data_IF_601188961285
#
_entry.id   IF_601188961285
#
_cell.length_a   1.000
_cell.length_b   1.000
_cell.length_c   1.000
_cell.angle_alpha   90.00
_cell.angle_beta   90.00
_cell.angle_gamma   90.00
#
_symmetry.space_group_name_H-M   'P 1'
#
loop_
_entity.id
_entity.type
_entity.pdbx_description
1 polymer ?
#
# COMPACT_ATOMS: atom_id res chain seq x y z
N UNK A 1 -1.71 41.77 -20.19
CA UNK A 1 -0.93 41.59 -19.30
C UNK A 1 0.67 41.83 -20.10
N UNK A 2 1.57 42.53 -19.37
CA UNK A 2 2.91 42.85 -19.98
C UNK A 2 4.35 41.78 -19.55
N UNK A 3 4.83 41.18 -20.15
CA UNK A 3 5.68 40.52 -20.48
C UNK A 3 6.74 40.23 -18.93
N UNK A 4 7.10 41.71 -18.75
CA UNK A 4 8.24 42.08 -18.05
C UNK A 4 7.38 41.75 -16.22
N UNK A 5 6.04 41.53 -16.08
CA UNK A 5 5.36 41.26 -15.09
C UNK A 5 5.52 39.86 -14.79
N UNK A 6 5.49 39.30 -15.66
CA UNK A 6 5.33 37.44 -15.32
C UNK A 6 6.77 37.24 -15.24
N UNK A 7 7.78 38.07 -16.05
CA UNK A 7 9.26 37.77 -16.09
C UNK A 7 9.75 37.91 -14.20
N UNK A 8 9.06 39.29 -13.72
CA UNK A 8 9.57 39.67 -12.07
C UNK A 8 8.90 38.67 -11.23
N UNK A 9 8.18 38.02 -11.27
CA UNK A 9 7.69 36.85 -10.37
C UNK A 9 7.95 35.56 -10.60
N UNK A 10 8.31 34.86 -11.89
CA UNK A 10 9.27 33.90 -12.69
C UNK A 10 10.25 34.11 -11.76
N UNK A 11 11.23 35.38 -11.30
CA UNK A 11 12.48 35.30 -11.42
C UNK A 11 12.94 34.04 -10.04
N UNK A 12 13.78 33.70 -10.06
CA UNK A 12 14.08 32.46 -9.61
C UNK A 12 14.86 33.18 -7.55
N UNK A 13 15.31 34.21 -8.06
CA UNK A 13 16.16 34.89 -7.07
C UNK A 13 15.40 36.27 -6.10
N UNK A 14 14.27 36.08 -6.51
CA UNK A 14 13.26 36.77 -5.24
C UNK A 14 13.31 36.07 -3.99
N UNK A 15 13.90 36.59 -3.01
CA UNK A 15 13.86 37.13 -1.71
C UNK A 15 12.85 35.66 -1.20
N UNK A 16 11.50 35.83 -1.32
CA UNK A 16 10.62 35.15 -0.98
C UNK A 16 10.53 33.55 -1.73
N UNK A 17 11.18 33.43 -2.94
CA UNK A 17 11.42 32.06 -3.35
C UNK A 17 12.64 31.53 -2.77
N UNK A 18 14.14 31.93 -2.21
CA UNK A 18 15.24 31.64 -1.58
C UNK A 18 14.69 31.08 -0.32
N UNK A 19 13.93 32.30 0.58
CA UNK A 19 12.96 31.70 1.73
C UNK A 19 12.16 30.13 1.38
N UNK A 20 11.93 29.88 1.03
CA UNK A 20 10.87 28.90 0.55
C UNK A 20 11.33 27.90 -0.18
N UNK A 21 12.66 28.06 -0.71
CA UNK A 21 13.91 26.55 -1.35
C UNK A 21 14.50 26.32 -0.20
N UNK A 22 15.11 27.39 0.54
CA UNK A 22 15.81 27.03 1.59
C UNK A 22 14.71 26.37 2.81
N UNK A 23 13.75 26.67 3.31
CA UNK A 23 13.12 25.59 4.11
C UNK A 23 13.01 24.28 3.33
N UNK A 24 12.61 24.98 2.03
CA UNK A 24 12.26 23.20 1.42
C UNK A 24 13.86 22.38 1.69
N UNK A 25 14.69 22.80 1.50
CA UNK A 25 16.06 22.09 1.72
C UNK A 25 16.39 21.86 2.89
N UNK A 26 15.61 22.30 3.97
CA UNK A 26 15.80 21.81 4.99
C UNK A 26 15.61 20.78 5.24
N UNK A 27 14.40 20.98 5.20
CA UNK A 27 13.15 19.94 5.24
C UNK A 27 13.60 18.38 4.47
N UNK A 28 13.95 18.47 3.44
CA UNK A 28 14.57 17.42 2.40
C UNK A 28 16.06 17.23 3.28
N UNK A 29 17.06 18.22 4.05
CA UNK A 29 18.32 17.33 4.53
C UNK A 29 17.99 16.55 6.06
N UNK A 30 16.69 17.13 6.29
CA UNK A 30 15.74 16.60 7.63
C UNK A 30 15.32 15.20 7.61
N UNK A 31 14.54 15.14 6.49
CA UNK A 31 14.11 13.84 5.57
C UNK A 31 15.09 12.65 5.44
N UNK A 32 16.32 13.13 4.98
CA UNK A 32 17.52 12.98 4.50
C UNK A 32 18.22 11.69 5.45
N UNK A 33 18.39 12.67 6.74
CA UNK A 33 19.27 12.25 7.64
C UNK A 33 18.09 11.03 8.52
N UNK A 34 16.71 11.47 8.13
CA UNK A 34 15.87 10.75 9.20
C UNK A 34 15.72 9.27 8.76
N UNK A 35 16.00 9.07 7.60
CA UNK A 35 15.57 8.00 7.07
C UNK A 35 17.13 7.21 6.74
N UNK A 36 18.27 7.37 7.22
CA UNK A 36 19.22 7.12 6.83
C UNK A 36 20.14 6.51 5.15
N UNK A 37 19.41 7.54 4.68
CA UNK A 37 19.76 7.45 3.24
C UNK A 37 21.29 7.54 3.02
N UNK A 38 21.83 6.54 2.32
CA UNK A 38 23.41 6.67 2.10
C UNK A 38 23.61 5.86 1.10
N UNK A 39 24.06 6.93 0.57
CA UNK A 39 25.08 7.15 -1.03
C UNK A 39 25.99 5.94 -1.45
N UNK A 40 26.46 5.94 0.17
CA UNK A 40 27.77 5.20 0.24
C UNK A 40 27.10 3.48 0.05
N UNK A 41 26.16 3.19 1.13
CA UNK A 41 25.83 1.85 0.44
C UNK A 41 24.93 1.54 -0.77
N UNK A 42 24.53 2.45 -1.12
CA UNK A 42 24.02 1.92 -2.41
C UNK A 42 25.17 1.49 -3.57
N UNK A 43 26.35 2.51 -3.60
CA UNK A 43 27.66 2.06 -4.04
C UNK A 43 28.19 0.94 -4.58
N UNK A 44 28.26 0.83 -2.53
CA UNK A 44 28.81 -0.60 -1.73
C UNK A 44 28.03 -1.95 -2.35
N UNK A 45 26.61 -1.55 -2.50
CA UNK A 45 25.42 -2.39 -2.39
C UNK A 45 25.34 -3.01 -4.03
N UNK A 46 25.86 -2.71 -4.97
CA UNK A 46 25.69 -2.54 -6.13
C UNK A 46 26.19 -4.00 -6.83
N UNK A 47 27.50 -4.02 -5.90
CA UNK A 47 27.91 -5.30 -6.66
C UNK A 47 27.08 -6.36 -6.08
N UNK A 48 26.35 -6.26 -4.63
CA UNK A 48 25.18 -7.34 -4.37
C UNK A 48 24.40 -7.44 -5.53
N UNK A 49 24.04 -6.29 -5.72
CA UNK A 49 22.54 -5.94 -6.53
C UNK A 49 22.74 -7.08 -7.95
N UNK A 50 24.37 -6.87 -8.54
CA UNK A 50 24.47 -7.88 -9.44
C UNK A 50 24.77 -9.04 -9.66
N UNK A 51 25.01 -9.52 -8.71
CA UNK A 51 25.36 -10.85 -7.83
C UNK A 51 23.65 -11.71 -7.93
N UNK A 52 22.92 -10.66 -7.63
CA UNK A 52 21.31 -11.99 -7.73
C UNK A 52 21.03 -11.61 -8.75
N UNK A 53 21.07 -10.74 -9.67
CA UNK A 53 20.75 -10.55 -11.22
C UNK A 53 21.56 -11.81 -11.94
N UNK A 54 22.67 -11.99 -11.87
CA UNK A 54 23.50 -12.42 -13.07
C UNK A 54 23.31 -13.99 -12.47
N UNK A 55 23.53 -14.26 -11.27
CA UNK A 55 23.74 -15.65 -10.21
C UNK A 55 25.32 -15.69 -9.10
N UNK A 56 25.40 -15.90 -8.21
CA UNK A 56 26.72 -15.72 -7.13
C UNK A 56 27.47 -17.70 -8.31
N UNK A 57 28.32 -17.54 -8.76
CA UNK A 57 29.11 -18.71 -9.16
C UNK A 57 29.36 -19.70 -8.09
N UNK A 58 28.95 -19.21 -6.94
CA UNK A 58 29.15 -20.97 -5.77
C UNK A 58 28.00 -21.51 -5.49
N UNK A 59 26.91 -20.44 -6.27
CA UNK A 59 25.62 -21.47 -6.05
C UNK A 59 24.71 -21.44 -7.61
N UNK A 60 24.24 -23.07 -7.96
CA UNK A 60 24.04 -23.14 -8.76
C UNK A 60 22.62 -22.36 -8.83
N UNK A 61 21.87 -21.88 -9.80
CA UNK A 61 20.60 -21.41 -10.20
C UNK A 61 20.32 -20.29 -8.92
N UNK A 62 21.13 -19.44 -8.81
CA UNK A 62 20.83 -18.57 -7.97
C UNK A 62 20.74 -16.85 -8.98
N UNK A 63 20.87 -16.76 -9.94
CA UNK A 63 20.33 -15.87 -11.14
C UNK A 63 19.43 -16.06 -11.41
N UNK A 64 19.16 -14.38 -11.45
CA UNK A 64 17.58 -14.28 -12.16
C UNK A 64 17.62 -13.91 -13.80
N UNK A 65 18.60 -14.01 -14.33
CA UNK A 65 19.32 -13.88 -15.88
C UNK A 65 20.10 -14.92 -16.36
N UNK A 66 20.03 -15.96 -17.40
CA UNK A 66 19.16 -16.05 -18.15
C UNK A 66 17.83 -16.43 -17.53
N UNK A 67 16.95 -16.52 -17.73
CA UNK A 67 15.53 -17.32 -17.47
C UNK A 67 15.63 -18.55 -18.15
N UNK A 68 15.66 -19.80 -17.45
CA UNK A 68 15.06 -20.85 -17.62
C UNK A 68 13.76 -21.34 -18.45
N UNK A 69 13.76 -21.53 -19.39
CA UNK A 69 12.74 -21.83 -20.18
C UNK A 69 12.41 -23.52 -20.65
N UNK A 70 13.06 -23.86 -19.60
CA UNK A 70 13.21 -25.29 -19.91
C UNK A 70 11.34 -25.83 -19.70
N UNK A 71 11.15 -26.82 -20.00
CA UNK A 71 9.82 -27.08 -20.07
C UNK A 71 8.85 -27.09 -18.38
N UNK A 72 10.01 -27.93 -17.54
CA UNK A 72 9.46 -28.14 -16.45
C UNK A 72 9.31 -27.40 -15.45
N UNK A 73 10.51 -25.99 -15.89
CA UNK A 73 10.39 -24.58 -14.87
C UNK A 73 9.85 -23.67 -15.28
N UNK A 74 9.32 -23.83 -16.87
CA UNK A 74 8.02 -23.20 -17.34
C UNK A 74 6.65 -23.22 -16.55
N UNK A 75 6.42 -24.77 -16.59
CA UNK A 75 5.71 -25.12 -16.01
C UNK A 75 5.23 -24.95 -14.41
N UNK A 76 6.19 -24.51 -13.51
CA UNK A 76 6.15 -24.24 -12.27
C UNK A 76 5.97 -22.70 -12.55
N UNK A 77 6.49 -21.96 -12.96
CA UNK A 77 5.85 -20.96 -12.95
C UNK A 77 4.51 -19.90 -13.30
N UNK A 78 4.32 -21.15 -14.14
CA UNK A 78 2.74 -21.21 -14.47
C UNK A 78 1.82 -21.59 -13.68
N UNK A 79 1.96 -22.79 -12.73
CA UNK A 79 1.70 -22.54 -11.93
C UNK A 79 1.31 -21.75 -10.66
N UNK A 80 2.88 -21.22 -10.17
CA UNK A 80 2.66 -20.38 -8.79
C UNK A 80 1.96 -19.05 -9.49
N UNK A 81 1.98 -18.72 -10.90
CA UNK A 81 1.32 -17.75 -11.45
C UNK A 81 -0.28 -17.83 -11.46
N UNK A 82 -0.52 -19.00 -11.61
CA UNK A 82 -1.91 -19.72 -11.00
C UNK A 82 -2.61 -19.60 -9.38
N UNK A 83 -1.75 -19.65 -8.87
CA UNK A 83 -1.69 -19.74 -7.50
C UNK A 83 -2.04 -18.16 -7.12
N UNK A 84 -1.07 -16.81 -7.47
CA UNK A 84 -1.73 -15.61 -7.48
C UNK A 84 -2.86 -15.53 -7.71
N UNK A 85 -3.44 -16.02 -8.72
CA UNK A 85 -4.87 -15.56 -9.30
C UNK A 85 -6.18 -16.12 -8.34
N UNK A 86 -5.74 -17.76 -8.05
CA UNK A 86 -6.49 -18.44 -6.95
C UNK A 86 -6.74 -17.42 -5.50
N UNK A 87 -5.53 -17.23 -5.31
CA UNK A 87 -5.58 -16.07 -4.11
C UNK A 87 -6.04 -14.80 -3.96
N UNK A 88 -5.88 -13.78 -5.30
CA UNK A 88 -6.87 -12.93 -5.72
C UNK A 88 -8.72 -13.64 -5.58
N UNK A 89 -8.60 -14.42 -6.52
CA UNK A 89 -10.25 -14.90 -6.12
C UNK A 89 -10.78 -15.21 -4.96
N UNK A 90 -9.90 -16.03 -4.23
CA UNK A 90 -10.25 -15.99 -2.67
C UNK A 90 -10.72 -14.93 -2.02
N UNK A 91 -9.45 -14.03 -1.66
CA UNK A 91 -9.29 -12.52 -1.34
C UNK A 91 -10.61 -11.85 -1.72
N UNK A 92 -10.85 -11.87 -3.16
CA UNK A 92 -11.90 -11.03 -3.67
C UNK A 92 -13.62 -11.43 -3.09
N UNK A 93 -13.41 -13.04 -2.91
CA UNK A 93 -14.75 -13.70 -2.34
C UNK A 93 -15.31 -13.19 -0.99
N UNK A 94 -14.23 -13.38 -0.13
CA UNK A 94 -14.25 -13.04 0.96
C UNK A 94 -14.36 -11.32 1.32
N UNK A 95 -14.08 -10.74 0.74
CA UNK A 95 -13.89 -9.30 0.64
C UNK A 95 -15.83 -8.64 0.74
N UNK A 96 -16.03 -9.43 -0.88
CA UNK A 96 -17.68 -9.14 -1.28
C UNK A 96 -18.29 -9.40 0.03
N UNK A 97 -18.02 -10.98 0.73
CA UNK A 97 -18.80 -11.39 1.18
C UNK A 97 -19.15 -10.50 2.74
N UNK A 98 -18.00 -9.25 3.38
CA UNK A 98 -17.65 -8.70 4.45
C UNK A 98 -18.26 -7.50 3.61
N UNK A 99 -18.00 -7.06 2.54
CA UNK A 99 -18.29 -5.43 2.57
C UNK A 99 -19.62 -5.34 1.82
N UNK A 100 -19.92 -6.82 1.38
CA UNK A 100 -21.63 -6.13 1.06
C UNK A 100 -22.44 -5.96 2.25
N UNK A 101 -22.66 -6.96 3.27
CA UNK A 101 -23.71 -6.53 4.45
C UNK A 101 -23.15 -5.18 5.08
N UNK A 102 -21.98 -4.56 5.23
CA UNK A 102 -21.07 -3.35 5.80
C UNK A 102 -21.64 -2.51 4.98
N UNK A 103 -21.85 -2.47 3.81
CA UNK A 103 -22.42 -1.54 2.78
C UNK A 103 -23.62 -0.87 3.32
N UNK A 104 -24.42 -1.87 3.71
CA UNK A 104 -25.85 -1.10 4.30
C UNK A 104 -25.93 -0.47 5.35
N UNK A 105 -24.85 -0.81 6.41
CA UNK A 105 -25.08 -0.22 7.41
C UNK A 105 -24.24 1.33 7.52
N UNK A 106 -23.09 1.27 6.48
CA UNK A 106 -22.23 2.42 5.83
C UNK A 106 -23.19 3.36 5.48
N UNK A 107 -24.30 3.02 5.10
CA UNK A 107 -25.77 3.99 3.92
C UNK A 107 -26.80 4.76 5.34
N UNK A 108 -26.66 6.05 5.08
CA UNK A 108 -27.71 6.54 5.77
C UNK A 108 -28.75 6.79 5.20
N UNK A 109 -29.35 5.97 4.14
CA UNK A 109 -30.22 5.98 3.55
C UNK A 109 -30.76 4.60 4.08
N UNK A 110 -30.35 3.57 4.17
CA UNK A 110 -30.31 2.34 4.36
C UNK A 110 -30.68 2.33 5.78
N UNK A 111 -30.14 2.90 6.75
CA UNK A 111 -30.26 3.06 8.05
C UNK A 111 -31.49 3.33 8.15
N UNK A 112 -32.09 4.47 7.90
CA UNK A 112 -33.30 4.71 7.83
C UNK A 112 -34.56 4.26 7.88
N UNK A 113 -34.25 3.24 6.51
CA UNK A 113 -35.76 2.46 6.36
C UNK A 113 -35.28 1.44 7.32
N UNK A 114 -34.47 0.72 7.90
CA UNK A 114 -34.01 -0.51 8.92
C UNK A 114 -34.59 0.21 10.24
N UNK A 115 -34.23 1.28 10.69
CA UNK A 115 -34.55 2.03 11.90
C UNK A 115 -35.24 2.91 11.70
N UNK A 116 -36.66 2.72 11.17
CA UNK A 116 -37.93 4.02 11.28
C UNK A 116 -37.56 4.78 12.32
N UNK A 117 -37.86 5.63 12.91
CA UNK A 117 -38.41 6.84 13.91
C UNK A 117 -37.33 7.88 14.51
N UNK A 118 -37.94 8.64 14.56
CA UNK A 118 -37.50 9.85 15.38
C UNK A 118 -37.14 10.14 16.71
N UNK A 119 -37.16 8.87 17.13
CA UNK A 119 -36.63 9.23 18.95
C UNK A 119 -35.09 9.81 18.62
N UNK A 120 -34.69 10.11 20.06
CA UNK A 120 -33.58 10.44 20.24
C UNK A 120 -32.80 9.02 20.49
N UNK A 121 -33.32 8.09 21.01
CA UNK A 121 -32.35 6.95 21.15
C UNK A 121 -32.51 6.40 19.23
N UNK A 122 -33.18 6.22 18.85
CA UNK A 122 -32.88 5.65 17.49
C UNK A 122 -32.02 6.67 16.75
N UNK A 123 -32.10 7.76 16.80
CA UNK A 123 -31.05 8.53 15.60
C UNK A 123 -29.55 8.18 16.29
N UNK A 124 -29.42 8.26 18.16
CA UNK A 124 -28.17 7.90 18.56
C UNK A 124 -27.63 6.49 18.24
N UNK A 125 -28.70 5.43 18.18
CA UNK A 125 -28.23 4.28 17.86
C UNK A 125 -27.95 4.17 16.33
N UNK A 126 -28.42 4.96 15.25
CA UNK A 126 -28.01 4.98 14.01
C UNK A 126 -26.99 5.81 13.46
N UNK A 127 -26.26 7.09 14.41
CA UNK A 127 -25.39 7.47 14.26
C UNK A 127 -23.93 6.62 14.95
N UNK A 128 -24.86 6.18 15.89
CA UNK A 128 -23.51 5.22 16.30
C UNK A 128 -22.74 3.79 15.80
N UNK A 129 -23.87 3.44 15.30
CA UNK A 129 -23.57 2.28 14.32
C UNK A 129 -22.75 2.55 12.64
N UNK A 130 -23.35 3.65 12.10
CA UNK A 130 -22.83 4.89 11.30
C UNK A 130 -21.41 5.15 11.58
N UNK A 131 -21.18 5.64 12.38
CA UNK A 131 -19.46 6.00 12.75
C UNK A 131 -19.25 4.87 13.05
N UNK A 132 -19.19 3.70 13.83
CA UNK A 132 -18.20 2.76 14.18
C UNK A 132 -17.97 2.00 12.59
N UNK A 133 -18.63 1.70 11.99
CA UNK A 133 -18.94 1.03 10.42
C UNK A 133 -17.63 2.03 9.69
N UNK A 134 -17.93 3.21 9.59
CA UNK A 134 -17.18 4.25 9.20
C UNK A 134 -15.88 4.27 9.52
N UNK A 135 -15.64 3.98 10.53
CA UNK A 135 -14.44 3.91 11.83
C UNK A 135 -13.62 2.89 11.21
N UNK A 136 -14.53 1.82 11.24
CA UNK A 136 -13.70 0.26 10.60
C UNK A 136 -13.34 0.29 9.63
N UNK A 137 -13.85 0.88 8.80
CA UNK A 137 -13.46 1.00 7.23
C UNK A 137 -12.05 1.49 7.08
N UNK A 138 -12.60 2.87 7.51
CA UNK A 138 -11.34 3.98 7.61
C UNK A 138 -10.23 3.12 7.99
N UNK A 139 -10.17 2.14 9.29
CA UNK A 139 -9.05 1.82 9.69
C UNK A 139 -8.22 1.19 8.90
N UNK A 140 -9.19 0.25 8.63
CA UNK A 140 -8.88 -1.35 7.69
C UNK A 140 -7.91 -0.60 6.45
N UNK A 141 -8.48 0.76 5.89
CA UNK A 141 -7.65 1.53 5.03
C UNK A 141 -6.24 2.16 5.42
N UNK A 142 -6.61 2.54 6.09
CA UNK A 142 -5.43 3.16 7.12
C UNK A 142 -4.22 2.65 7.17
N UNK A 143 -4.38 1.23 7.64
CA UNK A 143 -3.20 0.25 8.02
C UNK A 143 -2.29 -0.15 6.72
N UNK A 144 -1.12 -0.43 6.69
CA UNK A 144 -1.15 -1.08 5.49
C UNK A 144 -1.20 -2.27 5.65
N UNK A 145 -1.35 -3.01 4.05
CA UNK A 145 -1.47 -4.53 4.22
C UNK A 145 -0.29 -5.03 5.09
N UNK A 146 1.07 -4.55 4.59
CA UNK A 146 1.83 -5.34 5.10
C UNK A 146 1.95 -5.68 6.49
N UNK A 147 1.22 -4.90 6.74
CA UNK A 147 1.10 -5.54 8.94
C UNK A 147 0.38 -6.14 9.45
N UNK A 148 -1.03 -6.32 7.80
CA UNK A 148 -2.12 -7.25 8.30
C UNK A 148 -1.59 -8.73 8.04
N UNK A 149 -0.33 -8.46 7.22
CA UNK A 149 -0.02 -9.74 6.27
C UNK A 149 1.00 -10.36 7.57
N UNK A 150 1.70 -9.56 8.01
CA UNK A 150 2.54 -10.45 9.14
C UNK A 150 1.93 -10.56 10.47
N UNK A 151 0.42 -9.74 10.92
CA UNK A 151 -0.23 -10.43 11.74
C UNK A 151 -0.85 -11.90 11.53
N UNK A 152 -1.09 -11.82 10.32
CA UNK A 152 -1.79 -13.17 10.37
C UNK A 152 -0.67 -14.33 9.86
N UNK A 153 0.40 -14.08 9.24
CA UNK A 153 1.11 -14.81 9.01
C UNK A 153 1.71 -15.57 10.53
N UNK A 154 1.92 -14.96 11.85
CA UNK A 154 1.69 -14.94 13.01
C UNK A 154 1.04 -15.99 13.78
N UNK A 155 -0.16 -15.96 13.13
CA UNK A 155 -1.18 -16.52 13.58
C UNK A 155 -1.35 -17.75 12.83
N UNK A 156 -1.46 -18.01 11.72
CA UNK A 156 -1.80 -19.33 10.84
C UNK A 156 -0.44 -19.59 9.59
N UNK A 157 1.05 -19.02 10.22
CA UNK A 157 2.16 -19.44 8.97
C UNK A 157 2.42 -19.07 7.85
N UNK A 158 3.38 -19.28 7.57
CA UNK A 158 4.13 -19.47 6.16
C UNK A 158 2.70 -19.67 5.16
N UNK A 159 2.75 -19.34 3.71
CA UNK A 159 1.91 -19.87 3.02
C UNK A 159 0.88 -18.94 2.48
N UNK A 160 -0.16 -19.31 1.84
CA UNK A 160 -1.44 -18.03 0.57
C UNK A 160 -2.20 -17.50 1.59
N UNK A 161 -2.29 -18.54 2.78
CA UNK A 161 -4.00 -18.07 3.44
C UNK A 161 -3.31 -16.50 4.01
N UNK A 162 -2.13 -16.21 5.04
CA UNK A 162 -2.20 -15.16 5.30
C UNK A 162 -2.06 -13.72 4.26
N UNK A 163 -1.92 -14.09 3.14
CA UNK A 163 -1.96 -12.78 1.97
C UNK A 163 -3.19 -13.10 1.34
N UNK A 164 -4.04 -13.75 1.44
CA UNK A 164 -5.82 -13.86 1.72
C UNK A 164 -6.76 -12.86 1.96
N UNK A 165 -6.00 -13.23 3.22
CA UNK A 165 -6.67 -12.29 4.80
C UNK A 165 -6.06 -11.40 4.47
N UNK A 166 -5.25 -11.15 4.61
CA UNK A 166 -4.42 -9.23 4.86
C UNK A 166 -4.99 -8.14 3.23
N UNK A 167 -5.12 -9.40 2.32
CA UNK A 167 -5.85 -8.49 1.38
C UNK A 167 -7.68 -8.47 1.27
N UNK A 168 -8.01 -9.28 1.43
CA UNK A 168 -9.27 -9.56 1.71
C UNK A 168 -9.98 -8.73 2.49
#
# INVERSE_FOLDING_TARGET
MHIDEIKRRTNPFHPYNIMVSGVALIVLAWCWRSTEMSLGGLLDGWGNMVTYIVGNPELQDSGFFPPDFGGHNLQKYLLSMLETVQMAVLALILSIMIAFPLSFFASRNTLDIIIPGKRRSAVLLKNGIYMTVRFFANLSRSINEVIWALLFVSAVGLGPMPGILALG
#
